data_IF_744571240221
#
_entry.id   IF_744571240221
#
_cell.length_a   1.000
_cell.length_b   1.000
_cell.length_c   1.000
_cell.angle_alpha   90.00
_cell.angle_beta   90.00
_cell.angle_gamma   90.00
#
_symmetry.space_group_name_H-M   'P 1'
#
loop_
_entity.id
_entity.type
_entity.pdbx_description
1 polymer ?
#
# COMPACT_ATOMS: atom_id res chain seq x y z
N UNK A 1 0.20 -1.42 12.40
CA UNK A 1 -0.28 -2.51 11.29
C UNK A 1 0.59 -2.28 10.20
N UNK A 2 0.53 -3.63 9.02
CA UNK A 2 1.48 -3.37 7.72
C UNK A 2 0.53 -3.32 6.92
N UNK A 3 0.70 -2.11 5.73
CA UNK A 3 0.27 -2.39 4.60
C UNK A 3 1.47 -3.18 3.37
N UNK A 4 0.71 -3.66 2.25
CA UNK A 4 2.05 -4.08 1.67
C UNK A 4 1.26 -4.50 0.18
N UNK A 5 1.83 -3.72 -0.80
CA UNK A 5 2.07 -3.77 -2.03
C UNK A 5 3.50 -4.81 -2.68
N UNK A 6 2.29 -6.01 -3.23
CA UNK A 6 3.57 -6.61 -3.71
C UNK A 6 3.07 -7.27 -5.40
N UNK A 7 4.23 -8.31 -5.68
CA UNK A 7 3.82 -9.03 -7.01
C UNK A 7 3.25 -10.21 -6.59
N UNK A 8 2.18 -10.66 -7.30
CA UNK A 8 1.71 -11.86 -7.04
C UNK A 8 1.18 -13.25 -8.51
N UNK A 9 2.11 -14.20 -8.16
CA UNK A 9 1.37 -15.37 -9.15
C UNK A 9 0.26 -15.96 -8.91
N UNK A 10 -0.92 -15.72 -9.80
CA UNK A 10 -2.10 -16.95 -9.49
C UNK A 10 -2.06 -18.19 -9.88
N UNK A 11 -0.80 -18.67 -9.05
CA UNK A 11 -1.06 -19.88 -8.87
C UNK A 11 -2.07 -20.60 -7.97
N UNK A 12 -3.20 -21.63 -8.57
CA UNK A 12 -4.60 -21.66 -7.94
C UNK A 12 -4.26 -22.44 -6.50
N UNK A 13 -3.21 -23.15 -6.24
CA UNK A 13 -2.86 -24.28 -5.46
C UNK A 13 -1.83 -24.15 -4.39
N UNK A 14 -1.61 -22.51 -3.98
CA UNK A 14 -0.73 -21.93 -2.51
C UNK A 14 -1.74 -21.30 -1.99
N UNK A 15 -2.14 -21.77 -0.73
CA UNK A 15 -2.87 -21.55 0.60
C UNK A 15 -2.50 -19.94 1.18
N UNK A 16 -1.11 -19.82 1.13
CA UNK A 16 -0.10 -18.33 1.51
C UNK A 16 -0.45 -17.61 0.17
N UNK A 17 -0.63 -16.39 0.11
CA UNK A 17 0.26 -15.46 -1.17
C UNK A 17 1.40 -14.95 -0.96
N UNK A 18 2.28 -16.11 -1.09
CA UNK A 18 3.73 -15.42 0.05
C UNK A 18 4.34 -14.48 -1.78
N UNK A 19 4.40 -13.34 -0.92
CA UNK A 19 5.27 -12.06 -1.73
C UNK A 19 6.66 -12.31 -1.38
N UNK A 20 7.31 -12.15 -2.89
CA UNK A 20 9.28 -12.07 -2.84
C UNK A 20 9.61 -10.81 -2.24
N UNK A 21 10.06 -11.25 -0.92
CA UNK A 21 10.68 -10.16 -0.19
C UNK A 21 11.39 -8.75 -1.12
N UNK A 22 12.11 -9.28 -2.08
CA UNK A 22 12.49 -7.91 -3.36
C UNK A 22 11.44 -7.46 -3.89
N UNK A 23 10.47 -7.62 -4.25
CA UNK A 23 9.16 -7.25 -4.91
C UNK A 23 8.12 -6.99 -4.40
N UNK A 24 8.09 -6.37 -2.75
CA UNK A 24 7.27 -5.26 -2.20
C UNK A 24 7.90 -4.44 -1.44
N UNK A 25 6.70 -3.27 -1.46
CA UNK A 25 6.47 -1.91 -0.37
C UNK A 25 6.01 -2.49 0.65
N UNK A 26 6.19 -2.02 1.80
CA UNK A 26 5.79 -2.29 3.12
C UNK A 26 5.95 -0.69 4.09
N UNK A 27 4.25 -0.57 3.81
CA UNK A 27 4.49 0.83 4.85
C UNK A 27 3.84 0.17 6.01
N UNK A 28 4.17 1.38 7.00
CA UNK A 28 3.93 0.64 8.76
C UNK A 28 2.55 2.17 9.59
N UNK A 29 2.22 1.71 9.98
CA UNK A 29 1.25 2.43 10.71
C UNK A 29 1.38 3.09 11.86
N UNK A 30 3.00 2.04 12.45
CA UNK A 30 2.99 2.55 13.75
C UNK A 30 4.66 2.86 13.44
N UNK A 31 4.75 3.82 12.38
CA UNK A 31 5.75 4.85 12.11
C UNK A 31 4.83 6.23 11.29
N UNK A 32 4.98 7.26 11.46
CA UNK A 32 4.61 8.25 11.02
C UNK A 32 5.16 8.49 9.76
N UNK A 33 6.39 8.61 9.31
CA UNK A 33 7.18 8.87 8.07
C UNK A 33 6.81 7.79 6.83
N UNK A 34 6.65 6.38 7.38
CA UNK A 34 6.46 5.41 6.62
C UNK A 34 4.73 5.55 5.88
N UNK A 35 3.85 5.86 7.26
CA UNK A 35 2.49 5.47 7.03
C UNK A 35 2.39 7.24 6.12
N UNK A 36 3.02 8.50 6.45
CA UNK A 36 2.89 9.55 5.44
C UNK A 36 2.92 8.92 3.92
N UNK A 37 3.98 8.70 4.03
CA UNK A 37 4.14 8.25 2.18
C UNK A 37 2.82 7.46 1.81
N UNK A 38 2.49 6.07 3.03
CA UNK A 38 0.93 5.77 2.25
C UNK A 38 -0.15 6.52 1.82
N UNK A 39 -0.10 7.84 2.79
CA UNK A 39 -1.27 8.41 3.01
C UNK A 39 -1.32 9.44 1.30
N UNK A 40 0.03 9.47 0.85
CA UNK A 40 0.31 9.77 -0.38
C UNK A 40 -0.42 9.75 -1.74
N UNK A 41 -0.39 7.91 -1.38
CA UNK A 41 -0.54 7.22 -2.51
C UNK A 41 -1.95 6.58 -2.74
N UNK A 42 -2.00 6.39 -1.21
CA UNK A 42 -3.36 5.63 -1.25
C UNK A 42 -4.33 6.33 -1.70
N UNK A 43 -4.54 7.45 -1.85
CA UNK A 43 -5.98 7.85 -2.37
C UNK A 43 -6.30 7.63 -3.89
N UNK A 44 -4.79 7.22 -4.06
CA UNK A 44 -4.74 6.99 -6.22
C UNK A 44 -5.74 5.69 -6.15
N UNK A 45 -5.29 4.62 -4.99
CA UNK A 45 -6.01 3.22 -5.56
C UNK A 45 -6.79 2.99 -4.05
N UNK A 46 -7.66 3.84 -4.16
CA UNK A 46 -8.93 3.82 -2.98
C UNK A 46 -9.85 2.99 -4.08
N UNK A 47 -10.23 3.50 -5.52
CA UNK A 47 -11.26 2.86 -6.33
C UNK A 47 -10.93 1.39 -6.17
N UNK A 48 -10.05 0.87 -6.28
CA UNK A 48 -9.73 -0.66 -6.21
C UNK A 48 -10.04 -1.68 -4.87
N UNK A 49 -9.66 -0.89 -3.85
CA UNK A 49 -9.94 -0.91 -2.36
C UNK A 49 -11.34 -0.92 -2.65
N UNK A 50 -12.51 0.12 -2.82
CA UNK A 50 -13.96 -0.09 -2.66
C UNK A 50 -14.39 -1.15 -4.00
N UNK A 51 -14.06 -1.26 -5.06
CA UNK A 51 -14.24 -2.46 -6.21
C UNK A 51 -14.65 -3.88 -5.41
N UNK A 52 -13.14 -3.97 -5.00
CA UNK A 52 -12.65 -5.37 -4.70
C UNK A 52 -13.20 -5.68 -3.11
N UNK A 53 -13.07 -5.32 -1.93
CA UNK A 53 -13.52 -4.90 -0.48
C UNK A 53 -14.86 -4.07 -0.04
N UNK A 54 -15.33 -3.13 -0.90
CA UNK A 54 -15.73 -2.40 -0.50
C UNK A 54 -15.56 -1.36 0.65
N UNK A 55 -14.37 -1.44 1.25
CA UNK A 55 -14.57 -0.22 2.08
C UNK A 55 -12.57 0.40 1.82
N UNK A 56 -12.58 1.38 2.54
CA UNK A 56 -11.36 2.43 2.54
C UNK A 56 -10.08 1.31 2.48
N UNK A 57 -9.21 2.13 1.68
CA UNK A 57 -8.15 1.58 1.57
C UNK A 57 -6.80 1.35 2.68
N UNK A 58 -7.25 2.24 3.38
CA UNK A 58 -6.53 2.98 4.93
C UNK A 58 -7.95 1.58 5.89
N UNK A 59 -8.83 1.25 5.73
CA UNK A 59 -9.16 0.62 6.53
C UNK A 59 -8.85 -0.94 7.34
N UNK A 60 -8.84 -1.71 8.05
CA UNK A 60 -8.41 -2.87 8.53
C UNK A 60 -9.00 -3.84 7.41
N UNK A 61 -7.89 -4.75 7.58
CA UNK A 61 -8.48 -6.05 7.09
C UNK A 61 -9.00 -5.80 5.09
N UNK A 62 -8.32 -4.80 4.54
CA UNK A 62 -8.72 -4.33 3.49
C UNK A 62 -7.60 -5.27 2.17
N UNK A 63 -8.05 -6.16 1.61
CA UNK A 63 -7.28 -6.66 0.32
C UNK A 63 -7.48 -6.11 -1.41
N UNK A 64 -7.11 -5.88 -2.31
CA UNK A 64 -7.06 -5.97 -3.98
C UNK A 64 -6.55 -6.53 -4.42
N UNK A 65 -7.03 -6.59 -5.73
CA UNK A 65 -5.78 -7.77 -6.94
C UNK A 65 -5.93 -6.64 -8.06
N UNK A 66 -4.76 -5.78 -8.45
CA UNK A 66 -4.85 -5.50 -10.12
C UNK A 66 -4.35 -6.07 -11.28
N UNK A 67 -5.77 -6.63 -11.91
CA UNK A 67 -5.47 -7.40 -13.17
C UNK A 67 -4.60 -6.55 -14.63
N UNK A 68 -4.82 -6.95 -15.28
CA UNK A 68 -3.98 -6.67 -16.72
C UNK A 68 -4.39 -5.39 -16.74
N UNK A 69 -5.45 -4.74 -17.10
CA UNK A 69 -6.33 -3.58 -17.48
C UNK A 69 -6.21 -2.70 -16.13
N UNK A 70 -6.40 -2.97 -15.10
CA UNK A 70 -6.20 -2.47 -13.63
C UNK A 70 -4.70 -1.85 -14.19
N UNK A 71 -3.22 -2.72 -14.41
CA UNK A 71 -2.25 -2.17 -14.11
C UNK A 71 -2.00 -1.05 -15.22
N UNK A 72 -2.35 -1.24 -16.35
CA UNK A 72 -1.84 0.24 -17.77
C UNK A 72 -2.34 1.43 -16.87
N UNK A 73 -4.24 1.21 -16.29
CA UNK A 73 -4.53 2.27 -15.48
C UNK A 73 -3.67 2.64 -14.15
N UNK A 74 -3.04 1.77 -13.40
CA UNK A 74 -2.08 2.32 -12.52
C UNK A 74 -0.80 2.64 -12.73
N UNK A 75 -0.36 2.44 -14.02
CA UNK A 75 0.75 3.33 -14.33
C UNK A 75 0.18 4.70 -15.15
N UNK A 76 -1.00 5.44 -15.23
CA UNK A 76 -1.51 6.65 -15.46
C UNK A 76 -1.57 7.03 -14.04
N UNK A 77 -1.76 6.40 -13.21
CA UNK A 77 -2.29 7.03 -12.08
C UNK A 77 -0.81 7.45 -11.60
N UNK A 78 -0.19 6.50 -11.57
CA UNK A 78 1.34 6.69 -11.03
C UNK A 78 2.26 7.75 -11.35
N UNK A 79 1.96 8.14 -12.96
CA UNK A 79 2.64 9.23 -13.62
C UNK A 79 2.19 10.35 -13.49
N UNK A 80 0.59 10.70 -13.01
CA UNK A 80 0.04 11.34 -12.86
C UNK A 80 0.78 12.02 -11.15
N UNK A 81 0.36 10.94 -10.26
CA UNK A 81 1.03 11.17 -8.62
C UNK A 81 2.62 11.59 -8.78
N UNK A 82 3.89 11.20 -10.14
CA UNK A 82 4.79 11.63 -10.46
C UNK A 82 4.61 13.35 -11.19
N UNK A 83 3.78 13.78 -11.44
CA UNK A 83 3.73 15.31 -11.79
C UNK A 83 3.47 15.95 -10.85
N UNK A 84 2.32 15.76 -10.06
CA UNK A 84 1.65 16.11 -8.94
C UNK A 84 3.07 16.39 -7.77
N UNK A 85 3.98 15.14 -7.36
CA UNK A 85 5.09 15.29 -6.74
C UNK A 85 6.19 16.50 -7.84
N UNK A 86 6.50 16.47 -9.17
CA UNK A 86 7.15 17.57 -8.95
C UNK A 86 6.83 19.59 -8.70
N UNK A 87 5.33 19.41 -8.19
CA UNK A 87 4.48 20.86 -7.88
C UNK A 87 4.86 20.93 -6.57
N UNK A 88 5.12 19.90 -6.00
CA UNK A 88 5.52 20.06 -4.41
C UNK A 88 6.69 20.46 -4.21
N UNK A 89 7.13 20.92 -2.55
CA UNK A 89 8.39 21.73 -2.22
C UNK A 89 9.46 20.34 -1.76
N UNK A 90 10.97 20.61 -1.82
CA UNK A 90 11.69 19.79 -1.69
C UNK A 90 11.20 19.07 -0.02
N UNK A 91 10.59 19.36 0.31
CA UNK A 91 9.91 18.57 1.76
C UNK A 91 9.29 19.29 2.04
N UNK A 92 7.30 18.71 2.58
CA UNK A 92 6.75 19.09 3.41
C UNK A 92 5.90 18.49 4.86
N UNK A 93 5.22 18.76 5.38
CA UNK A 93 4.25 18.61 6.32
C UNK A 93 3.28 17.38 5.95
N UNK A 94 3.18 16.62 6.17
CA UNK A 94 1.87 15.79 5.97
C UNK A 94 0.83 15.69 7.33
N UNK A 95 -0.13 16.47 7.27
CA UNK A 95 -0.80 16.26 8.46
C UNK A 95 -1.82 14.49 8.22
N UNK A 96 -1.30 13.87 9.23
CA UNK A 96 -2.52 12.05 9.36
C UNK A 96 -3.50 12.28 10.01
N UNK A 97 -3.80 13.54 10.97
CA UNK A 97 -4.80 13.74 12.11
C UNK A 97 -4.58 14.13 13.45
N UNK A 98 -4.88 13.65 14.44
CA UNK A 98 -4.04 14.04 15.99
C UNK A 98 -4.05 12.75 16.41
N UNK A 99 -2.93 13.25 17.64
CA UNK A 99 -2.98 12.04 18.71
C UNK A 99 -2.87 12.75 20.30
N UNK A 100 -4.08 12.01 20.81
CA UNK A 100 -3.85 12.75 22.73
C UNK A 100 -3.18 11.02 23.42
N UNK A 101 -2.88 11.73 24.11
CA UNK A 101 -1.66 10.58 25.21
C UNK A 101 -2.75 10.90 26.50
N UNK A 102 -2.67 9.95 27.34
CA UNK A 102 -3.41 10.08 28.46
C UNK A 102 -2.85 11.50 29.02
N UNK A 103 -3.55 12.23 29.66
CA UNK A 103 -3.14 13.47 30.31
C UNK A 103 -2.43 14.45 29.79
N UNK A 104 -2.26 14.16 28.27
CA UNK A 104 -1.39 15.07 27.54
C UNK A 104 -2.93 16.14 26.59
N UNK A 105 -2.72 17.29 26.32
CA UNK A 105 -3.31 17.84 24.64
C UNK A 105 -3.08 16.85 23.53
N UNK A 106 -3.99 16.88 22.67
CA UNK A 106 -4.15 16.60 21.69
C UNK A 106 -3.12 17.77 20.38
N UNK A 107 -2.03 16.67 20.21
CA UNK A 107 -1.27 16.99 19.30
C UNK A 107 -1.06 16.26 17.91
N UNK A 108 -0.89 17.43 16.89
CA UNK A 108 -1.12 17.24 15.24
C UNK A 108 -0.33 16.17 14.63
N UNK A 109 -0.49 14.60 14.16
CA UNK A 109 0.73 13.86 13.42
C UNK A 109 1.10 14.56 12.28
N UNK A 110 1.70 15.05 12.44
CA UNK A 110 3.04 15.94 10.83
C UNK A 110 4.13 14.98 10.77
N UNK A 111 4.25 13.89 10.17
CA UNK A 111 5.83 13.98 9.92
C UNK A 111 6.08 14.84 8.71
N UNK A 112 7.19 15.04 8.35
CA UNK A 112 8.09 16.00 7.01
C UNK A 112 8.55 14.51 6.50
N UNK A 113 8.00 14.70 5.27
CA UNK A 113 8.08 14.19 3.77
C UNK A 113 9.16 14.84 2.61
N UNK A 114 9.89 13.86 2.19
CA UNK A 114 11.10 14.64 1.18
C UNK A 114 10.71 13.88 -0.42
N UNK A 115 10.61 14.85 -1.02
CA UNK A 115 10.01 15.20 -2.21
C UNK A 115 10.98 13.76 -2.95
N UNK A 116 12.17 13.57 -3.01
CA UNK A 116 13.12 12.72 -3.56
C UNK A 116 12.81 11.15 -2.94
N UNK A 117 11.98 11.28 -1.96
CA UNK A 117 12.17 9.95 -1.33
C UNK A 117 10.73 9.22 -1.97
N UNK A 118 9.80 10.46 -2.50
CA UNK A 118 8.11 9.89 -2.55
C UNK A 118 8.31 9.68 -4.23
N UNK A 119 9.55 10.22 -4.62
CA UNK A 119 9.95 9.58 -6.37
C UNK A 119 10.57 8.72 -6.08
N UNK A 120 11.24 7.98 -5.80
CA UNK A 120 11.95 7.02 -5.17
C UNK A 120 10.80 5.61 -5.27
N UNK A 121 9.84 5.85 -4.32
CA UNK A 121 9.05 4.96 -4.14
C UNK A 121 7.69 4.68 -5.12
N UNK A 122 7.25 6.10 -5.88
CA UNK A 122 6.83 6.35 -7.26
C UNK A 122 7.14 5.45 -8.37
N UNK A 123 8.60 6.03 -8.58
CA UNK A 123 9.63 4.56 -9.45
C UNK A 123 9.32 3.08 -8.95
N UNK A 124 9.43 2.92 -7.53
CA UNK A 124 9.93 1.74 -7.43
C UNK A 124 8.37 0.97 -7.51
N UNK A 125 7.04 1.77 -7.02
CA UNK A 125 5.93 0.86 -7.60
C UNK A 125 5.44 0.70 -8.86
N UNK A 126 5.89 1.71 -9.60
CA UNK A 126 5.64 1.30 -11.05
C UNK A 126 6.66 0.70 -11.72
N UNK A 127 8.31 0.26 -11.37
CA UNK A 127 8.66 -0.78 -11.58
C UNK A 127 7.93 -1.96 -11.14
N UNK A 128 7.21 -2.03 -10.24
CA UNK A 128 6.59 -3.38 -9.75
C UNK A 128 5.31 -3.91 -10.37
N UNK A 129 4.77 -2.43 -10.87
CA UNK A 129 3.40 -2.80 -12.24
C UNK A 129 4.06 -3.13 -13.57
N UNK A 130 4.88 -2.60 -13.73
CA UNK A 130 5.36 -2.91 -15.48
C UNK A 130 6.22 -4.49 -15.48
N UNK A 131 6.81 -4.87 -14.08
CA UNK A 131 7.06 -6.38 -13.83
C UNK A 131 5.85 -7.14 -13.72
N UNK A 132 4.93 -6.63 -12.91
CA UNK A 132 3.96 -7.67 -13.50
C UNK A 132 3.07 -7.30 -14.69
N UNK A 133 3.27 -6.40 -15.28
CA UNK A 133 2.50 -6.97 -16.96
C UNK A 133 3.48 -7.76 -17.34
N UNK A 134 5.18 -7.34 -17.92
CA UNK A 134 5.83 -8.37 -18.19
C UNK A 134 6.24 -9.69 -18.07
N UNK A 135 5.71 -10.15 -16.81
CA UNK A 135 5.37 -11.75 -16.27
C UNK A 135 4.23 -11.84 -16.05
N UNK A 136 3.41 -11.56 -16.51
CA UNK A 136 1.85 -11.82 -16.93
C UNK A 136 1.03 -12.25 -15.40
N UNK A 137 1.30 -11.13 -14.19
CA UNK A 137 1.51 -11.44 -12.64
C UNK A 137 0.58 -9.99 -12.54
N UNK A 138 -0.15 -10.36 -11.40
CA UNK A 138 -0.60 -9.32 -10.57
C UNK A 138 -0.22 -8.31 -9.57
N UNK A 139 -0.59 -7.45 -9.79
CA UNK A 139 -0.14 -6.74 -7.99
C UNK A 139 -0.97 -6.87 -7.23
N UNK A 140 -0.65 -6.95 -6.28
CA UNK A 140 -1.47 -7.54 -4.72
C UNK A 140 -1.69 -6.46 -3.76
N UNK A 141 -2.64 -5.47 -3.23
CA UNK A 141 -2.37 -4.80 -1.94
C UNK A 141 -2.97 -5.83 -0.53
N UNK A 142 -2.42 -5.66 0.46
CA UNK A 142 -3.41 -6.18 1.85
C UNK A 142 -2.30 -5.34 2.77
N UNK A 143 -3.19 -5.48 3.89
CA UNK A 143 -3.20 -4.83 5.56
C UNK A 143 -3.68 -5.92 6.58
N UNK A 144 -3.54 -5.43 7.69
CA UNK A 144 -4.11 -6.33 8.60
C UNK A 144 -3.83 -7.67 8.79
N UNK A 145 -4.77 -8.94 9.05
CA UNK A 145 -4.59 -10.03 8.90
C UNK A 145 -3.93 -10.28 7.76
N UNK A 146 -4.64 -9.70 6.30
CA UNK A 146 -4.49 -10.03 5.04
C UNK A 146 -2.94 -10.03 4.88
N UNK A 147 -2.23 -8.97 5.91
CA UNK A 147 -0.89 -8.92 5.41
C UNK A 147 -0.26 -10.70 5.98
N UNK A 148 -0.95 -10.94 7.01
CA UNK A 148 -0.09 -12.36 6.97
C UNK A 148 -0.32 -13.40 6.11
N UNK A 149 -1.16 -13.38 5.20
CA UNK A 149 -1.19 -14.44 4.51
C UNK A 149 -0.13 -13.93 3.26
N UNK A 150 0.10 -12.40 2.72
CA UNK A 150 0.69 -12.54 1.89
C UNK A 150 2.42 -12.22 2.42
N UNK A 151 2.53 -12.64 3.44
CA UNK A 151 4.13 -12.79 4.24
C UNK A 151 4.61 -14.41 4.71
N UNK A 152 2.90 -15.00 4.03
CA UNK A 152 3.43 -16.54 4.53
C UNK A 152 3.59 -16.72 6.18
N UNK A 153 3.32 -15.85 6.86
CA UNK A 153 2.51 -16.38 8.21
C UNK A 153 1.45 -17.02 8.81
N UNK A 154 1.94 -18.34 9.24
CA UNK A 154 0.57 -19.08 10.14
C UNK A 154 0.19 -18.47 10.28
N UNK A 155 -1.21 -18.61 10.67
CA UNK A 155 -2.38 -18.13 11.19
C UNK A 155 -2.19 -18.74 12.79
N UNK A 156 -2.66 -18.05 13.54
CA UNK A 156 -2.96 -19.12 14.68
C UNK A 156 -4.15 -19.84 14.83
N UNK A 157 -3.92 -20.94 15.27
CA UNK A 157 -5.33 -21.92 15.31
C UNK A 157 -6.69 -21.64 15.53
N UNK A 158 -7.79 -21.37 14.59
CA UNK A 158 -9.12 -21.27 15.19
C UNK A 158 -9.17 -19.80 14.85
N UNK A 159 -8.42 -19.52 13.61
CA UNK A 159 -9.09 -17.59 12.67
C UNK A 159 -9.46 -18.48 11.34
N UNK A 160 -10.54 -17.78 11.50
CA UNK A 160 -11.68 -17.87 10.28
C UNK A 160 -11.84 -16.73 9.48
N UNK A 161 -11.00 -17.44 8.27
CA UNK A 161 -10.89 -16.37 6.93
C UNK A 161 -12.41 -16.42 6.57
N UNK A 162 -12.82 -15.07 6.26
CA UNK A 162 -14.02 -14.60 5.50
C UNK A 162 -13.78 -14.54 3.77
N UNK A 163 -13.77 -15.54 2.72
CA UNK A 163 -13.48 -15.64 1.77
C UNK A 163 -13.86 -14.71 0.56
#
# INVERSE_FOLDING_TARGET
MHHIIGLYTSKKTERLWLLDPHDQIIFRTDCFHSFGYFSLIAPAFEKYAQRDAGISITSINVKFCLRSDDLNEALEVLSDLEIELYQQPTSWWKYLGEIQYPRQPLRPIQPLLFRGRAFRLVHKLRALVLKAQAQEKCLVYGNGVLYRSLRGIKMPPGVVVYS
#
